data_IF_128807836526
#
_entry.id   IF_128807836526
#
_cell.length_a   1.000
_cell.length_b   1.000
_cell.length_c   1.000
_cell.angle_alpha   90.00
_cell.angle_beta   90.00
_cell.angle_gamma   90.00
#
_symmetry.space_group_name_H-M   'P 1'
#
loop_
_entity.id
_entity.type
_entity.pdbx_description
1 polymer ?
#
# COMPACT_ATOMS: atom_id res chain seq x y z
N UNK A 1 -19.43 -0.86 4.97
CA UNK A 1 -18.39 0.49 4.34
C UNK A 1 -18.17 1.45 5.21
N UNK A 2 -17.22 1.89 6.51
CA UNK A 2 -17.61 2.70 7.40
C UNK A 2 -16.77 3.79 5.97
N UNK A 3 -17.42 5.09 6.24
CA UNK A 3 -16.64 6.21 4.49
C UNK A 3 -16.12 6.43 5.88
N UNK A 4 -14.34 6.27 5.98
CA UNK A 4 -13.97 7.05 6.88
C UNK A 4 -14.16 8.25 5.96
N UNK A 5 -14.32 9.42 7.14
CA UNK A 5 -14.28 11.27 6.86
C UNK A 5 -12.60 11.34 5.81
N UNK A 6 -13.29 12.10 4.86
CA UNK A 6 -11.98 12.72 4.42
C UNK A 6 -10.91 13.38 4.99
N UNK A 7 -9.80 12.42 5.39
CA UNK A 7 -8.91 13.58 6.36
C UNK A 7 -8.83 14.79 5.98
N UNK A 8 -8.47 15.60 6.70
CA UNK A 8 -8.75 16.78 6.43
C UNK A 8 -7.28 17.24 5.87
N UNK A 9 -7.71 17.54 4.04
CA UNK A 9 -6.57 17.65 3.41
C UNK A 9 -5.46 18.73 3.73
N UNK A 10 -4.47 18.83 4.27
CA UNK A 10 -3.23 19.81 5.03
C UNK A 10 -2.80 20.02 3.70
N UNK A 11 -2.32 21.23 3.60
CA UNK A 11 -1.20 22.24 2.76
C UNK A 11 0.18 21.99 3.21
N UNK A 12 1.03 21.27 2.61
CA UNK A 12 2.22 20.78 3.39
C UNK A 12 2.78 22.39 3.60
N UNK A 13 2.86 23.24 2.89
CA UNK A 13 3.32 25.10 2.97
C UNK A 13 3.12 25.68 4.20
N UNK A 14 1.54 25.21 4.45
CA UNK A 14 1.52 25.77 5.88
C UNK A 14 1.58 24.80 7.12
N UNK A 15 2.03 23.62 7.05
CA UNK A 15 3.03 22.93 7.87
C UNK A 15 4.35 23.04 8.02
N UNK A 16 4.84 22.93 7.01
CA UNK A 16 5.86 23.75 7.03
C UNK A 16 6.74 24.91 7.69
N UNK A 17 5.98 26.02 7.57
CA UNK A 17 5.97 27.34 8.72
C UNK A 17 5.70 26.69 9.62
N UNK A 18 4.97 26.07 10.37
CA UNK A 18 4.40 26.04 11.33
C UNK A 18 5.70 24.94 12.08
N UNK A 19 6.27 23.73 11.61
CA UNK A 19 7.61 23.38 12.06
C UNK A 19 8.74 24.01 12.03
N UNK A 20 8.50 25.42 11.31
CA UNK A 20 9.69 26.80 11.41
C UNK A 20 10.75 26.67 10.54
N UNK A 21 10.11 26.34 8.91
CA UNK A 21 11.00 26.73 8.08
C UNK A 21 11.10 28.28 7.45
N UNK A 22 11.79 28.79 7.09
CA UNK A 22 11.57 30.17 6.79
C UNK A 22 11.53 30.63 5.71
N UNK A 23 11.17 31.67 4.92
CA UNK A 23 11.18 31.88 3.27
C UNK A 23 12.96 31.91 2.93
N UNK A 24 13.62 31.66 2.80
CA UNK A 24 15.00 31.78 2.18
C UNK A 24 15.52 31.04 0.81
N UNK A 25 16.28 31.44 0.46
CA UNK A 25 17.26 30.57 -1.11
C UNK A 25 17.01 31.86 -2.36
N UNK A 26 17.24 31.30 -3.36
CA UNK A 26 17.41 31.78 -4.56
C UNK A 26 15.88 31.65 -5.16
N UNK A 27 14.99 31.10 -5.40
CA UNK A 27 13.25 31.20 -5.38
C UNK A 27 12.39 31.50 -4.81
N UNK A 28 11.07 32.52 -5.89
CA UNK A 28 10.34 32.84 -5.14
C UNK A 28 9.54 31.66 -4.27
N UNK A 29 8.57 31.58 -2.88
CA UNK A 29 8.13 30.77 -2.38
C UNK A 29 8.90 29.71 -1.84
N UNK A 30 10.38 29.68 -1.88
CA UNK A 30 10.94 28.38 -1.29
C UNK A 30 11.50 28.84 0.18
N UNK A 31 11.26 27.63 0.47
CA UNK A 31 11.45 27.51 2.17
C UNK A 31 12.80 27.14 2.24
N UNK A 32 12.88 27.57 3.67
CA UNK A 32 14.52 26.33 4.26
C UNK A 32 14.20 26.48 5.50
N UNK A 33 14.79 25.34 6.08
CA UNK A 33 15.06 24.52 7.62
C UNK A 33 16.25 24.43 7.71
N UNK A 34 17.48 25.21 8.56
CA UNK A 34 18.61 24.45 9.19
C UNK A 34 18.76 23.52 10.59
N UNK A 35 19.08 22.60 10.29
CA UNK A 35 19.56 21.67 11.00
C UNK A 35 20.38 21.80 12.16
N UNK A 36 21.16 23.14 11.87
CA UNK A 36 22.77 23.05 12.27
C UNK A 36 23.81 22.68 11.49
N UNK A 37 23.66 21.44 10.72
CA UNK A 37 24.89 20.88 10.43
C UNK A 37 24.35 20.60 8.90
N UNK A 38 23.16 20.47 7.76
CA UNK A 38 22.16 20.63 7.15
C UNK A 38 20.94 21.65 6.86
N UNK A 39 21.16 22.11 5.45
CA UNK A 39 20.01 23.46 5.27
C UNK A 39 18.82 22.24 4.27
N UNK A 40 18.09 21.96 4.70
CA UNK A 40 16.80 21.45 3.49
C UNK A 40 15.81 22.34 3.39
N UNK A 41 15.77 22.77 2.03
CA UNK A 41 15.21 23.87 1.10
C UNK A 41 13.95 22.94 0.72
N UNK A 42 12.59 23.56 0.50
CA UNK A 42 11.67 22.96 0.02
C UNK A 42 11.16 23.95 -0.83
N UNK A 43 10.57 23.82 -2.12
CA UNK A 43 10.12 24.48 -2.79
C UNK A 43 9.08 23.91 -3.90
N UNK A 44 7.87 24.21 -3.56
CA UNK A 44 6.83 24.28 -4.55
C UNK A 44 6.65 24.05 -6.28
N UNK A 45 7.10 22.99 -6.51
CA UNK A 45 7.22 22.83 -7.94
C UNK A 45 5.73 22.38 -8.29
N UNK A 46 6.06 21.38 -9.81
CA UNK A 46 5.22 20.56 -10.98
C UNK A 46 6.00 19.19 -10.98
N UNK A 47 5.60 18.47 -10.52
CA UNK A 47 6.52 17.10 -10.75
C UNK A 47 6.34 16.48 -12.10
N UNK A 48 7.13 15.22 -12.29
CA UNK A 48 6.87 14.57 -13.81
C UNK A 48 5.70 14.52 -14.16
N UNK A 49 4.54 14.29 -13.04
CA UNK A 49 3.32 13.68 -13.60
C UNK A 49 2.56 14.83 -14.00
N UNK A 50 2.82 15.88 -13.83
CA UNK A 50 2.13 17.41 -14.13
C UNK A 50 1.09 17.74 -13.18
N UNK A 51 1.71 17.22 -11.92
CA UNK A 51 0.87 17.37 -10.48
C UNK A 51 1.61 18.35 -9.44
N UNK A 52 0.73 19.52 -8.81
CA UNK A 52 1.46 20.18 -7.93
C UNK A 52 1.85 19.07 -6.88
N UNK A 53 3.81 19.09 -6.59
CA UNK A 53 4.37 19.19 -5.74
C UNK A 53 5.39 19.80 -4.46
N UNK A 54 5.85 19.58 -3.48
CA UNK A 54 7.31 19.98 -2.92
C UNK A 54 8.27 19.08 -3.11
N UNK A 55 9.24 19.84 -3.65
CA UNK A 55 10.70 19.17 -4.07
C UNK A 55 11.87 19.81 -2.48
N UNK A 56 12.02 18.71 -2.29
CA UNK A 56 13.05 19.14 -0.77
C UNK A 56 14.04 18.64 -1.37
N UNK A 57 15.49 19.27 -1.27
CA UNK A 57 16.27 19.28 -1.98
C UNK A 57 17.74 19.92 -0.81
N UNK A 58 18.76 19.27 -0.73
CA UNK A 58 20.08 20.11 -0.10
C UNK A 58 21.13 18.94 0.20
N UNK A 59 22.25 19.14 0.59
CA UNK A 59 23.39 19.18 0.23
C UNK A 59 24.03 19.21 1.73
N UNK A 60 23.77 17.29 2.26
CA UNK A 60 24.73 16.71 3.70
C UNK A 60 25.96 16.79 3.42
N UNK A 61 27.14 17.64 4.13
CA UNK A 61 28.43 17.10 3.79
C UNK A 61 28.97 16.89 5.40
N UNK A 62 29.12 16.18 5.30
CA UNK A 62 30.47 15.66 6.72
C UNK A 62 31.82 15.14 5.84
N UNK A 63 32.74 15.32 6.80
CA UNK A 63 34.26 15.41 6.88
C UNK A 63 34.71 14.35 6.32
N UNK A 64 33.54 13.11 6.08
CA UNK A 64 34.26 11.59 5.37
C UNK A 64 32.78 11.30 4.02
N UNK A 65 32.07 12.70 3.96
CA UNK A 65 30.64 11.85 3.31
C UNK A 65 29.87 13.04 2.85
N UNK A 66 30.06 12.74 1.23
CA UNK A 66 28.68 14.02 0.43
C UNK A 66 27.47 13.31 0.24
N UNK A 67 26.28 13.87 0.46
CA UNK A 67 25.12 12.99 0.43
C UNK A 67 24.21 13.81 -0.26
N UNK A 68 23.64 14.03 -1.58
CA UNK A 68 22.66 15.01 -2.10
C UNK A 68 21.10 14.09 -1.16
N UNK A 69 20.43 14.95 -0.65
CA UNK A 69 19.06 14.77 -0.20
C UNK A 69 18.45 15.53 -1.62
N UNK A 70 17.32 14.64 -2.04
CA UNK A 70 16.33 14.81 -3.48
C UNK A 70 14.85 14.27 -2.82
N UNK A 71 14.08 14.18 -2.95
CA UNK A 71 12.64 13.95 -2.85
C UNK A 71 11.65 14.64 -2.93
N UNK A 72 10.53 13.95 -3.22
CA UNK A 72 8.88 14.96 -3.72
C UNK A 72 8.28 14.68 -2.62
N UNK A 73 7.59 15.23 -2.24
CA UNK A 73 6.24 14.82 -1.78
C UNK A 73 4.98 15.75 -2.16
N UNK A 74 3.93 15.13 -2.44
CA UNK A 74 2.70 16.05 -3.03
C UNK A 74 2.37 17.62 -2.06
N UNK A 75 1.43 18.08 -2.53
CA UNK A 75 1.60 19.86 -2.05
C UNK A 75 0.59 19.81 -0.80
N UNK A 76 -0.57 18.68 -0.52
CA UNK A 76 -1.46 17.77 -0.05
C UNK A 76 -1.54 17.22 0.52
N UNK A 77 -1.35 16.68 1.88
CA UNK A 77 -1.33 15.16 2.66
C UNK A 77 -2.25 15.13 3.62
N UNK A 78 -2.72 14.15 4.14
CA UNK A 78 -3.75 13.87 5.50
C UNK A 78 -3.37 14.15 6.68
N UNK A 79 -2.25 14.72 6.84
CA UNK A 79 -1.95 15.11 8.38
C UNK A 79 -0.80 16.02 8.26
N UNK A 80 -0.64 16.57 9.12
CA UNK A 80 0.69 17.67 9.26
C UNK A 80 1.68 16.45 10.05
N UNK A 81 1.86 15.19 10.80
CA UNK A 81 2.40 14.61 11.21
C UNK A 81 2.92 13.58 9.80
N UNK A 82 2.37 12.98 9.19
CA UNK A 82 2.61 12.75 7.46
C UNK A 82 3.56 13.56 6.89
N UNK A 83 3.63 15.29 6.75
CA UNK A 83 4.83 15.87 6.68
C UNK A 83 5.96 15.05 7.34
N UNK A 84 5.86 16.05 8.72
CA UNK A 84 6.95 15.34 9.38
C UNK A 84 7.75 13.90 9.52
N UNK A 85 7.06 12.58 9.00
CA UNK A 85 7.47 11.17 8.58
C UNK A 85 7.97 11.06 7.29
N UNK A 86 7.61 11.91 6.11
CA UNK A 86 7.77 11.92 4.88
C UNK A 86 9.03 12.66 4.86
N UNK A 87 9.10 13.85 5.61
CA UNK A 87 10.72 14.75 5.61
C UNK A 87 11.78 13.77 6.22
N UNK A 88 11.49 12.98 7.53
CA UNK A 88 12.55 12.27 8.31
C UNK A 88 12.53 10.96 7.53
N UNK A 89 11.39 10.50 6.39
CA UNK A 89 12.04 9.71 4.97
C UNK A 89 13.24 9.78 4.49
N UNK A 90 12.05 11.14 3.67
CA UNK A 90 13.25 11.31 2.99
C UNK A 90 14.87 12.26 3.16
N UNK A 91 14.98 12.59 4.37
CA UNK A 91 16.28 12.81 5.16
C UNK A 91 17.04 11.92 5.11
N UNK A 92 16.29 10.64 5.85
CA UNK A 92 17.00 9.58 5.88
C UNK A 92 17.43 9.19 7.77
N UNK A 93 16.94 8.14 8.06
CA UNK A 93 17.06 7.32 9.22
C UNK A 93 18.65 7.42 10.04
N UNK A 94 19.64 7.26 9.48
CA UNK A 94 21.36 7.66 9.90
C UNK A 94 21.22 9.58 10.28
N UNK A 95 20.18 10.30 9.53
CA UNK A 95 20.58 11.43 10.28
C UNK A 95 20.57 12.54 11.52
N UNK A 96 21.44 12.83 12.16
CA UNK A 96 21.28 13.48 13.47
C UNK A 96 21.31 14.38 13.61
N UNK A 97 20.39 15.49 13.55
CA UNK A 97 20.45 17.20 13.53
C UNK A 97 21.40 17.36 14.28
N UNK A 98 21.73 18.82 14.50
CA UNK A 98 22.90 19.18 15.46
C UNK A 98 22.13 20.35 16.26
N UNK A 99 20.87 20.54 15.69
CA UNK A 99 20.06 21.58 16.55
C UNK A 99 18.80 20.75 16.88
N UNK A 100 18.79 21.11 17.99
CA UNK A 100 16.70 20.44 18.95
C UNK A 100 16.00 20.28 17.81
N UNK A 101 15.22 18.97 17.10
CA UNK A 101 14.46 18.68 16.14
C UNK A 101 13.39 18.09 16.72
N UNK A 102 12.64 18.41 17.78
CA UNK A 102 11.53 17.76 18.24
C UNK A 102 10.63 16.92 17.21
N UNK A 103 9.88 17.40 16.32
CA UNK A 103 9.59 17.08 15.06
C UNK A 103 9.82 15.98 14.02
N UNK A 104 10.88 15.87 14.29
CA UNK A 104 11.94 15.37 13.19
C UNK A 104 12.26 14.00 13.94
N UNK A 105 11.93 13.79 15.05
CA UNK A 105 12.10 12.34 15.83
C UNK A 105 10.57 11.98 15.91
N UNK A 106 9.81 12.69 16.16
CA UNK A 106 8.62 12.34 15.71
C UNK A 106 7.86 11.82 14.79
N UNK A 107 8.95 12.50 13.53
CA UNK A 107 8.54 11.93 12.15
C UNK A 107 8.79 10.51 11.92
N UNK A 108 10.02 10.51 12.47
CA UNK A 108 10.95 9.07 12.24
C UNK A 108 9.76 7.81 12.94
N UNK A 109 9.47 8.14 14.73
CA UNK A 109 8.69 7.31 14.68
C UNK A 109 7.46 7.12 13.81
N UNK A 110 6.72 8.25 12.85
CA UNK A 110 5.19 8.15 12.37
C UNK A 110 5.58 7.55 10.74
N UNK A 111 6.40 6.69 11.12
CA UNK A 111 6.80 6.27 9.08
C UNK A 111 5.61 5.39 8.67
N UNK A 112 5.00 4.69 9.55
CA UNK A 112 3.42 4.24 9.62
C UNK A 112 2.64 4.72 8.83
N UNK A 113 2.89 6.46 8.72
CA UNK A 113 1.74 7.29 7.99
C UNK A 113 2.61 7.28 6.31
N UNK A 114 3.43 6.96 6.21
CA UNK A 114 3.84 6.83 4.94
C UNK A 114 3.01 5.97 3.71
N UNK A 115 2.50 6.81 2.47
CA UNK A 115 1.56 6.14 1.90
C UNK A 115 1.87 4.34 1.46
N UNK A 116 3.67 4.58 1.36
CA UNK A 116 4.06 3.08 0.80
C UNK A 116 3.77 2.03 1.78
N UNK A 117 4.12 2.40 3.05
CA UNK A 117 4.33 1.84 4.61
C UNK A 117 3.18 1.60 4.65
N UNK A 118 1.98 2.16 4.30
CA UNK A 118 0.35 2.00 5.09
C UNK A 118 -0.07 1.14 3.58
N UNK A 119 0.01 0.76 2.39
CA UNK A 119 0.27 0.26 1.06
C UNK A 119 1.49 -1.26 1.23
N UNK A 120 2.39 -1.30 1.96
CA UNK A 120 2.70 -2.43 2.13
C UNK A 120 2.33 -3.45 3.39
N UNK A 121 1.50 -2.46 4.46
CA UNK A 121 1.40 -2.96 5.30
C UNK A 121 -0.20 -3.75 5.30
N UNK A 122 -1.03 -2.92 4.27
CA UNK A 122 -2.33 -4.06 4.34
C UNK A 122 -2.05 -4.52 3.11
N UNK A 123 -1.24 -4.61 2.01
CA UNK A 123 -0.45 -5.80 1.20
C UNK A 123 -0.11 -6.86 2.00
N UNK A 124 0.73 -6.76 3.08
CA UNK A 124 1.14 -7.96 4.04
C UNK A 124 0.28 -8.77 4.71
N UNK A 125 -1.22 -7.58 5.52
CA UNK A 125 -2.09 -8.10 5.84
C UNK A 125 -3.35 -8.38 4.99
N UNK A 126 -2.64 -8.81 3.60
CA UNK A 126 -3.97 -9.33 2.75
C UNK A 126 -4.48 -10.46 2.92
N UNK A 127 -6.17 -10.77 2.59
CA UNK A 127 -6.31 -12.36 2.68
C UNK A 127 -5.28 -13.08 1.83
N UNK A 128 -4.33 -13.92 2.57
CA UNK A 128 -3.95 -14.98 1.56
C UNK A 128 -4.08 -16.33 2.26
N UNK A 129 -4.38 -17.39 1.10
CA UNK A 129 -3.96 -18.54 1.61
C UNK A 129 -3.15 -19.76 0.80
N UNK A 130 -2.93 -20.70 1.24
CA UNK A 130 -2.31 -21.48 0.55
C UNK A 130 -2.69 -22.93 1.06
N UNK A 131 -3.36 -23.46 -0.70
CA UNK A 131 -4.08 -24.43 -1.41
C UNK A 131 -3.33 -25.90 -1.90
N UNK A 132 -2.91 -26.55 -0.69
CA UNK A 132 -2.05 -27.90 -1.31
C UNK A 132 -2.71 -28.16 -3.05
N UNK A 133 -1.65 -28.25 -3.78
CA UNK A 133 -2.33 -28.36 -5.47
C UNK A 133 -3.10 -29.87 -5.82
N UNK A 134 -3.26 -30.93 -5.13
CA UNK A 134 -4.12 -31.52 -4.92
C UNK A 134 -5.57 -31.83 -5.05
N UNK A 135 -5.80 -30.81 -3.89
CA UNK A 135 -7.43 -30.33 -3.57
C UNK A 135 -7.54 -29.20 -4.42
N UNK A 136 -6.71 -28.22 -5.16
CA UNK A 136 -6.70 -27.19 -5.29
C UNK A 136 -7.15 -28.02 -6.96
N UNK A 137 -6.90 -28.86 -7.94
CA UNK A 137 -6.56 -29.58 -9.46
C UNK A 137 -8.32 -30.21 -8.97
N UNK A 138 -8.69 -30.34 -7.89
CA UNK A 138 -9.96 -31.05 -8.30
C UNK A 138 -11.00 -30.19 -7.81
N UNK A 139 -10.73 -29.30 -6.98
CA UNK A 139 -11.96 -27.94 -6.70
C UNK A 139 -11.89 -27.29 -8.25
N UNK A 140 -10.37 -27.12 -8.99
CA UNK A 140 -10.58 -26.28 -10.47
C UNK A 140 -11.47 -27.27 -11.28
N UNK A 141 -11.39 -28.17 -11.22
CA UNK A 141 -12.66 -29.12 -12.10
C UNK A 141 -13.50 -28.78 -12.18
N UNK A 142 -14.22 -28.88 -10.38
CA UNK A 142 -15.64 -28.61 -10.37
C UNK A 142 -16.27 -27.31 -10.71
N UNK A 143 -15.45 -26.15 -10.37
CA UNK A 143 -15.63 -25.23 -10.53
C UNK A 143 -15.66 -24.20 -11.83
N UNK A 144 -15.03 -25.22 -12.80
CA UNK A 144 -14.77 -24.98 -14.10
C UNK A 144 -16.38 -25.65 -14.86
N UNK A 145 -16.41 -27.24 -14.71
CA UNK A 145 -17.81 -27.40 -15.23
C UNK A 145 -18.82 -26.69 -14.76
N UNK A 146 -19.13 -26.07 -13.24
CA UNK A 146 -20.04 -25.24 -12.73
C UNK A 146 -20.03 -23.88 -13.64
N UNK A 147 -18.97 -23.23 -13.70
CA UNK A 147 -18.87 -22.19 -14.50
C UNK A 147 -19.40 -22.35 -15.45
N UNK A 148 -19.10 -23.21 -16.92
CA UNK A 148 -19.65 -23.40 -18.13
C UNK A 148 -21.29 -23.60 -18.08
N UNK A 149 -22.03 -24.43 -16.88
CA UNK A 149 -23.35 -24.64 -17.08
C UNK A 149 -23.98 -23.35 -16.25
N UNK A 150 -23.32 -22.13 -15.70
CA UNK A 150 -23.92 -21.44 -15.03
C UNK A 150 -24.64 -19.98 -16.14
N UNK A 151 -25.32 -19.00 -15.64
CA UNK A 151 -26.19 -18.27 -15.90
C UNK A 151 -24.77 -16.33 -15.71
N UNK A 152 -24.82 -16.06 -16.53
CA UNK A 152 -23.70 -14.95 -17.15
C UNK A 152 -24.16 -13.77 -15.52
N UNK A 153 -24.80 -13.83 -14.77
CA UNK A 153 -25.19 -13.32 -13.57
C UNK A 153 -24.75 -13.88 -11.88
N UNK A 154 -25.14 -15.83 -12.60
CA UNK A 154 -24.69 -16.09 -10.95
C UNK A 154 -23.03 -15.90 -10.64
N UNK A 155 -23.26 -15.76 -9.06
CA UNK A 155 -21.87 -15.57 -8.26
C UNK A 155 -21.29 -16.76 -7.93
N UNK A 156 -19.62 -16.97 -7.26
CA UNK A 156 -19.78 -17.75 -6.19
C UNK A 156 -19.17 -16.81 -5.18
N UNK A 157 -19.01 -16.86 -4.15
CA UNK A 157 -18.44 -16.39 -2.57
C UNK A 157 -17.55 -17.83 -2.48
N UNK A 158 -16.85 -16.98 -2.15
CA UNK A 158 -15.19 -17.50 -1.43
C UNK A 158 -14.55 -17.14 -0.14
N UNK A 159 -14.68 -17.68 0.78
CA UNK A 159 -14.42 -17.56 2.27
C UNK A 159 -13.53 -18.59 3.04
N UNK A 160 -12.93 -17.95 3.62
CA UNK A 160 -11.50 -19.02 4.68
C UNK A 160 -12.29 -18.64 6.48
N UNK A 161 -12.49 -19.45 6.56
CA UNK A 161 -13.04 -19.56 8.28
C UNK A 161 -11.40 -19.97 8.87
N UNK A 162 -10.20 -20.24 8.61
CA UNK A 162 -9.52 -20.36 9.24
C UNK A 162 -8.63 -21.65 9.47
N UNK A 163 -9.23 -22.81 8.24
CA UNK A 163 -8.98 -23.88 8.19
C UNK A 163 -9.00 -24.29 6.75
N UNK A 164 -10.53 -24.08 6.30
CA UNK A 164 -10.84 -24.18 5.18
C UNK A 164 -11.67 -22.92 4.66
N UNK A 165 -10.90 -23.51 3.10
CA UNK A 165 -11.25 -22.29 1.81
C UNK A 165 -12.71 -23.04 1.68
N UNK A 166 -13.59 -22.27 1.11
CA UNK A 166 -14.53 -22.33 0.57
C UNK A 166 -15.80 -21.48 -0.76
N UNK A 167 -15.57 -22.47 -1.29
CA UNK A 167 -16.41 -21.61 -2.77
C UNK A 167 -17.87 -22.18 -2.53
N UNK A 168 -18.62 -21.32 -2.47
CA UNK A 168 -20.20 -21.15 -2.27
C UNK A 168 -20.45 -20.94 -4.10
N UNK A 169 -21.04 -21.81 -4.61
CA UNK A 169 -22.37 -21.66 -5.79
C UNK A 169 -23.51 -21.28 -5.99
N UNK A 170 -24.00 -21.43 -4.31
CA UNK A 170 -25.21 -21.10 -4.00
C UNK A 170 -25.91 -22.46 -3.66
N UNK A 171 -25.82 -23.33 -5.01
CA UNK A 171 -26.42 -24.72 -5.24
C UNK A 171 -25.31 -25.69 -4.42
N UNK A 172 -24.18 -25.57 -4.24
CA UNK A 172 -23.17 -26.70 -3.77
C UNK A 172 -22.25 -25.61 -3.12
N UNK A 173 -21.50 -26.49 -2.17
CA UNK A 173 -20.07 -25.53 -1.67
C UNK A 173 -18.98 -26.67 -2.18
N UNK A 174 -18.24 -26.09 -2.36
CA UNK A 174 -16.56 -27.10 -2.49
C UNK A 174 -15.91 -26.66 -1.29
N UNK A 175 -15.23 -27.36 -0.09
CA UNK A 175 -14.28 -27.08 0.65
C UNK A 175 -13.39 -27.40 0.22
N UNK A 176 -11.85 -26.66 1.15
CA UNK A 176 -10.21 -27.10 0.59
C UNK A 176 -10.18 -26.83 1.90
N UNK A 177 -9.19 -27.82 2.03
CA UNK A 177 -8.03 -27.39 3.22
C UNK A 177 -7.29 -26.78 2.63
N UNK A 178 -6.98 -25.11 3.54
CA UNK A 178 -6.30 -24.55 3.71
C UNK A 178 -5.32 -23.80 4.54
N UNK A 179 -4.01 -23.29 4.56
CA UNK A 179 -3.33 -22.60 5.42
C UNK A 179 -3.40 -21.49 5.19
N UNK A 180 -3.93 -20.38 5.82
CA UNK A 180 -3.95 -19.11 6.43
C UNK A 180 -3.19 -18.40 7.25
N UNK A 181 -2.58 -17.39 7.24
CA UNK A 181 -2.21 -16.98 8.67
C UNK A 181 -3.36 -16.17 9.59
N UNK A 182 -5.03 -15.94 9.40
CA UNK A 182 -6.06 -15.39 9.49
C UNK A 182 -7.38 -15.74 9.31
N UNK A 183 -8.37 -16.11 9.65
CA UNK A 183 -9.70 -16.29 9.17
C UNK A 183 -10.15 -14.92 7.96
N UNK A 184 -10.40 -15.24 6.99
CA UNK A 184 -11.08 -13.71 6.55
C UNK A 184 -12.40 -13.09 6.91
N UNK A 185 -12.48 -11.81 7.24
CA UNK A 185 -13.57 -10.66 8.06
C UNK A 185 -14.55 -11.07 6.66
N UNK A 186 -14.64 -11.25 5.44
CA UNK A 186 -15.35 -10.87 4.61
C UNK A 186 -15.29 -12.07 3.65
N UNK A 187 -16.50 -12.49 2.74
CA UNK A 187 -16.45 -13.50 1.73
C UNK A 187 -16.43 -12.67 0.76
N UNK A 188 -15.81 -12.76 -0.64
CA UNK A 188 -15.58 -12.01 -1.82
C UNK A 188 -16.43 -12.74 -2.66
N UNK A 189 -16.65 -12.37 -3.79
CA UNK A 189 -17.98 -12.41 -4.77
C UNK A 189 -16.94 -12.14 -6.12
N UNK A 190 -17.52 -13.44 -7.16
CA UNK A 190 -16.56 -13.51 -8.16
C UNK A 190 -17.80 -13.76 -9.14
N UNK A 191 -18.03 -13.55 -10.56
CA UNK A 191 -18.67 -14.16 -11.30
C UNK A 191 -18.19 -15.48 -11.76
N UNK A 192 -19.17 -16.17 -11.68
CA UNK A 192 -18.70 -18.04 -11.78
C UNK A 192 -18.48 -18.25 -13.14
N UNK A 193 -18.91 -17.59 -13.78
CA UNK A 193 -19.04 -17.68 -15.31
C UNK A 193 -17.19 -17.85 -15.42
N UNK A 194 -16.39 -16.52 -14.93
CA UNK A 194 -14.68 -16.23 -14.86
C UNK A 194 -14.09 -17.42 -14.67
N UNK A 195 -14.52 -18.11 -13.69
CA UNK A 195 -13.79 -19.42 -12.80
C UNK A 195 -13.46 -20.54 -14.65
N UNK A 196 -14.40 -20.78 -15.62
CA UNK A 196 -14.14 -21.61 -16.40
C UNK A 196 -12.73 -21.24 -17.21
N UNK A 197 -12.32 -20.24 -16.78
CA UNK A 197 -10.76 -19.76 -17.51
C UNK A 197 -9.81 -20.21 -16.34
N UNK A 198 -10.09 -20.63 -15.07
CA UNK A 198 -9.36 -21.21 -14.27
C UNK A 198 -8.44 -22.59 -15.11
N UNK A 199 -6.97 -22.28 -14.79
CA UNK A 199 -5.83 -23.64 -15.55
C UNK A 199 -6.38 -24.80 -14.90
N UNK A 200 -6.38 -25.89 -16.04
CA UNK A 200 -6.52 -26.72 -15.75
C UNK A 200 -4.66 -27.91 -15.54
N UNK A 201 -3.53 -27.10 -15.63
CA UNK A 201 -2.28 -27.25 -14.56
C UNK A 201 -1.96 -26.00 -13.84
N UNK A 202 -1.75 -26.55 -12.73
CA UNK A 202 -1.23 -25.61 -12.27
C UNK A 202 0.31 -26.21 -11.70
N UNK A 203 1.00 -25.04 -11.32
CA UNK A 203 2.53 -24.97 -11.95
C UNK A 203 3.22 -25.11 -10.13
N UNK A 204 2.49 -24.34 -9.11
CA UNK A 204 2.58 -24.11 -8.00
C UNK A 204 2.13 -25.01 -6.61
N UNK A 205 2.99 -25.61 -5.70
CA UNK A 205 3.04 -26.65 -5.25
C UNK A 205 3.18 -26.00 -3.39
N UNK A 206 2.48 -25.24 -2.65
CA UNK A 206 0.72 -24.81 -2.22
C UNK A 206 0.35 -23.27 -3.41
N UNK A 207 -0.58 -23.98 -4.11
CA UNK A 207 -1.27 -23.11 -4.68
C UNK A 207 -1.90 -21.61 -3.91
N UNK A 208 -0.69 -20.61 -3.87
CA UNK A 208 -1.34 -19.31 -3.17
C UNK A 208 -2.89 -18.57 -3.79
N UNK A 209 -3.66 -18.36 -3.03
CA UNK A 209 -5.28 -17.46 -3.16
C UNK A 209 -4.86 -16.38 -2.17
N UNK A 210 -4.92 -15.18 -3.23
CA UNK A 210 -4.90 -14.17 -2.63
C UNK A 210 -6.11 -13.18 -2.86
N UNK A 211 -6.08 -11.85 -2.31
CA UNK A 211 -7.52 -11.23 -2.19
C UNK A 211 -6.45 -9.77 -1.91
N UNK A 212 -6.60 -8.88 -3.50
CA UNK A 212 -5.66 -8.02 -3.24
C UNK A 212 -6.90 -6.59 -4.16
N UNK A 213 -6.92 -5.35 -4.08
CA UNK A 213 -7.34 -4.37 -4.65
C UNK A 213 -8.68 -4.84 -5.85
N UNK A 214 -9.66 -5.56 -5.42
CA UNK A 214 -10.61 -5.98 -5.51
C UNK A 214 -10.17 -7.32 -7.03
N UNK A 215 -9.30 -7.49 -6.78
CA UNK A 215 -8.73 -8.61 -7.46
C UNK A 215 -8.68 -10.21 -6.08
N UNK A 216 -9.12 -11.44 -7.42
CA UNK A 216 -8.61 -12.32 -6.40
C UNK A 216 -7.48 -13.24 -7.47
N UNK A 217 -6.57 -13.92 -6.91
CA UNK A 217 -5.73 -14.21 -7.59
C UNK A 217 -5.77 -15.82 -6.91
N UNK A 218 -5.60 -17.07 -7.94
CA UNK A 218 -5.19 -17.71 -8.01
C UNK A 218 -3.81 -18.55 -8.23
N UNK A 219 -3.25 -18.93 -8.02
CA UNK A 219 -1.41 -18.96 -8.38
C UNK A 219 -1.22 -17.80 -9.41
N UNK A 220 -1.02 -18.09 -10.18
CA UNK A 220 -0.97 -17.08 -11.82
C UNK A 220 -2.07 -16.57 -11.95
N UNK A 221 -3.07 -16.93 -12.10
CA UNK A 221 -4.33 -16.43 -12.45
C UNK A 221 -5.34 -15.08 -12.02
N UNK A 222 -5.44 -14.16 -12.36
CA UNK A 222 -5.98 -12.74 -11.43
C UNK A 222 -7.80 -12.91 -12.49
N UNK A 223 -8.49 -12.66 -11.29
CA UNK A 223 -9.93 -12.39 -11.69
C UNK A 223 -10.35 -11.79 -10.96
N UNK A 224 -11.19 -10.10 -11.39
CA UNK A 224 -11.69 -9.33 -10.67
C UNK A 224 -13.07 -9.73 -9.95
N UNK A 225 -13.21 -8.80 -8.70
CA UNK A 225 -14.63 -9.16 -7.73
C UNK A 225 -15.38 -8.62 -8.37
#
# INVERSE_FOLDING_TARGET
MAIESPLPIVSVEAVLKLLGFKPGGEWPRQLTYDFGNFELRALPCTNQYLRPAVLFSGIYTTTRSIRQVSFEMPDKVESAMQVQAWIAYGVGDSFTPRLPCAWFEEGLRAKGLLPWERHMRAYQDRPLVWVPRPWMRLAAEGLREAAEAAPERQVCTVGFDGRTLEFDLGSRMIPLPADGKRPWEHVFSIRLRRLAALPRRWMMDPVPIEVWEERIRFGNHVFEL
#
